data_IF_819527230842
#
_entry.id   IF_819527230842
#
_cell.length_a   1.000
_cell.length_b   1.000
_cell.length_c   1.000
_cell.angle_alpha   90.00
_cell.angle_beta   90.00
_cell.angle_gamma   90.00
#
_symmetry.space_group_name_H-M   'P 1'
#
loop_
_entity.id
_entity.type
_entity.pdbx_description
1 polymer ?
#
# COMPACT_ATOMS: atom_id res chain seq x y z
N UNK A 1 6.91 3.04 -29.74
CA UNK A 1 6.49 1.46 -30.26
C UNK A 1 6.57 0.77 -28.47
N UNK A 2 5.15 0.21 -28.55
CA UNK A 2 4.89 -0.62 -27.78
C UNK A 2 5.28 -2.31 -27.89
N UNK A 3 6.37 -2.18 -27.33
CA UNK A 3 6.55 -3.75 -26.87
C UNK A 3 5.86 -5.00 -26.67
N UNK A 4 5.28 -5.93 -27.51
CA UNK A 4 4.10 -6.59 -26.42
C UNK A 4 4.25 -7.33 -25.20
N UNK A 5 3.73 -7.03 -24.36
CA UNK A 5 3.25 -7.19 -22.69
C UNK A 5 3.13 -8.43 -22.68
N UNK A 6 4.19 -9.31 -22.17
CA UNK A 6 4.50 -10.44 -22.26
C UNK A 6 3.61 -10.99 -21.43
N UNK A 7 2.55 -12.55 -21.26
CA UNK A 7 1.61 -13.02 -20.58
C UNK A 7 2.71 -12.82 -19.38
N UNK A 8 2.20 -12.82 -17.92
CA UNK A 8 2.42 -13.32 -16.72
C UNK A 8 1.54 -14.45 -16.37
N UNK A 9 2.42 -15.37 -15.91
CA UNK A 9 1.41 -16.67 -15.41
C UNK A 9 0.23 -16.23 -14.51
N UNK A 10 -1.14 -16.89 -14.66
CA UNK A 10 -2.53 -16.05 -14.73
C UNK A 10 -2.47 -16.29 -12.97
N UNK A 11 -1.78 -17.30 -12.31
CA UNK A 11 -1.75 -16.83 -10.58
C UNK A 11 -1.35 -15.91 -9.83
N UNK A 12 -0.11 -15.05 -10.66
CA UNK A 12 0.37 -13.83 -10.27
C UNK A 12 -0.39 -12.65 -10.60
N UNK A 13 -1.30 -12.34 -11.48
CA UNK A 13 -2.32 -11.91 -12.25
C UNK A 13 -3.36 -12.09 -10.86
N UNK A 14 -3.94 -12.87 -10.88
CA UNK A 14 -5.28 -12.87 -9.51
C UNK A 14 -4.79 -12.58 -8.35
N UNK A 15 -3.42 -12.81 -8.05
CA UNK A 15 -3.06 -12.93 -6.71
C UNK A 15 -2.53 -11.04 -6.54
N UNK A 16 -2.27 -10.43 -7.60
CA UNK A 16 -1.79 -9.23 -7.45
C UNK A 16 -3.79 -8.27 -7.77
N UNK A 17 -4.56 -8.74 -8.74
CA UNK A 17 -5.71 -8.39 -8.06
C UNK A 17 -6.91 -8.34 -6.64
N UNK A 18 -6.41 -9.50 -6.48
CA UNK A 18 -6.75 -10.02 -4.73
C UNK A 18 -6.37 -8.92 -3.74
N UNK A 19 -5.19 -8.56 -3.48
CA UNK A 19 -4.78 -7.77 -2.77
C UNK A 19 -4.81 -6.41 -3.40
N UNK A 20 -5.27 -6.31 -4.64
CA UNK A 20 -5.79 -4.53 -4.92
C UNK A 20 -7.05 -4.76 -4.37
N UNK A 21 -7.97 -5.34 -4.49
CA UNK A 21 -9.60 -5.57 -4.06
C UNK A 21 -9.25 -5.06 -2.75
N UNK A 22 -8.63 -6.19 -1.83
CA UNK A 22 -8.23 -6.04 -0.38
C UNK A 22 -8.03 -4.63 0.07
N UNK A 23 -7.09 -3.87 -0.60
CA UNK A 23 -6.92 -2.59 -0.41
C UNK A 23 -7.65 -1.38 -0.58
N UNK A 24 -8.62 -1.68 -1.72
CA UNK A 24 -9.83 -0.73 -1.63
C UNK A 24 -10.91 -1.24 -0.67
N UNK A 25 -11.10 -2.39 -0.28
CA UNK A 25 -11.99 -3.04 1.11
C UNK A 25 -11.66 -2.27 2.44
N UNK A 26 -10.18 -1.87 2.30
CA UNK A 26 -9.86 -1.36 3.64
C UNK A 26 -9.66 0.08 3.75
N UNK A 27 -9.94 0.69 2.43
CA UNK A 27 -10.13 2.17 2.03
C UNK A 27 -11.50 2.71 2.38
N UNK A 28 -12.41 1.79 1.68
CA UNK A 28 -13.92 1.62 1.64
C UNK A 28 -14.45 1.35 3.38
N UNK A 29 -13.67 0.55 3.90
CA UNK A 29 -14.29 0.65 5.41
C UNK A 29 -13.92 1.54 6.30
N UNK A 30 -12.69 2.58 6.06
CA UNK A 30 -11.90 3.16 6.97
C UNK A 30 -12.59 4.71 6.50
N UNK A 31 -13.18 4.68 5.40
CA UNK A 31 -13.97 6.04 4.62
C UNK A 31 -15.74 5.96 4.98
N UNK A 32 -16.01 4.63 5.07
CA UNK A 32 -17.49 4.05 5.72
C UNK A 32 -17.68 4.15 7.31
N UNK A 33 -16.22 4.07 8.29
CA UNK A 33 -16.03 4.39 10.13
C UNK A 33 -16.02 5.95 10.04
N UNK A 34 -15.76 6.66 9.12
CA UNK A 34 -14.91 8.09 8.97
C UNK A 34 -16.42 8.92 8.58
N UNK A 35 -17.27 8.43 8.01
CA UNK A 35 -18.53 8.86 7.70
C UNK A 35 -19.51 8.93 9.14
N UNK A 36 -19.41 7.13 9.16
CA UNK A 36 -20.31 6.67 10.41
C UNK A 36 -20.33 7.70 11.76
N UNK A 37 -18.83 8.10 12.06
CA UNK A 37 -18.30 9.21 12.98
C UNK A 37 -19.03 10.83 12.85
N UNK A 38 -19.47 11.28 11.79
CA UNK A 38 -20.13 12.19 12.08
C UNK A 38 -19.06 12.74 10.91
N UNK A 39 -18.27 12.62 10.25
CA UNK A 39 -16.96 13.12 9.98
C UNK A 39 -15.86 14.13 10.12
N UNK A 40 -15.32 14.67 9.29
CA UNK A 40 -14.29 15.91 10.39
C UNK A 40 -15.03 16.84 10.89
N UNK A 41 -16.46 17.09 10.89
CA UNK A 41 -16.81 17.87 11.72
C UNK A 41 -17.32 17.90 13.19
N UNK A 42 -17.41 16.63 13.19
CA UNK A 42 -17.85 16.69 15.06
C UNK A 42 -16.73 15.79 15.39
N UNK A 43 -15.56 16.50 15.35
CA UNK A 43 -14.15 15.80 15.90
C UNK A 43 -13.87 17.22 16.51
N UNK A 44 -14.65 18.36 17.47
CA UNK A 44 -13.95 19.31 17.04
C UNK A 44 -13.16 19.75 18.40
N UNK A 45 -11.87 18.60 18.61
CA UNK A 45 -10.67 18.64 18.75
C UNK A 45 -9.63 18.07 18.19
N UNK A 46 -9.69 17.99 17.03
CA UNK A 46 -8.92 17.40 16.07
C UNK A 46 -7.64 17.88 16.08
N UNK A 47 -6.42 17.62 16.66
CA UNK A 47 -5.02 18.45 17.22
C UNK A 47 -4.45 18.14 15.80
N UNK A 48 -3.57 18.82 15.43
CA UNK A 48 -2.76 18.81 14.20
C UNK A 48 -1.98 17.63 13.94
N UNK A 49 -1.26 16.47 15.02
CA UNK A 49 -1.40 15.36 14.58
C UNK A 49 -1.70 14.10 14.12
N UNK A 50 -3.56 14.60 14.51
CA UNK A 50 -4.54 13.72 14.22
C UNK A 50 -4.93 13.95 12.75
N UNK A 51 -4.87 14.94 12.29
CA UNK A 51 -4.78 15.35 10.84
C UNK A 51 -3.63 14.65 10.02
N UNK A 52 -2.38 14.76 10.63
CA UNK A 52 -1.36 14.31 9.91
C UNK A 52 -1.20 12.50 10.05
N UNK A 53 -1.92 12.10 11.07
CA UNK A 53 -2.34 10.50 11.58
C UNK A 53 -3.15 9.85 10.27
N UNK A 54 -4.53 11.24 10.16
CA UNK A 54 -5.13 11.14 8.38
C UNK A 54 -4.52 11.00 7.57
N UNK A 55 -3.72 11.63 7.18
CA UNK A 55 -3.42 12.18 5.74
C UNK A 55 -2.33 10.63 5.53
N UNK A 56 -1.77 10.48 6.70
CA UNK A 56 -0.78 9.47 6.22
C UNK A 56 -1.48 8.15 6.25
N UNK A 57 -2.41 7.61 7.06
CA UNK A 57 -3.30 5.84 6.27
C UNK A 57 -4.24 6.47 5.50
N UNK A 58 -5.70 7.17 5.08
CA UNK A 58 -5.95 6.59 4.13
C UNK A 58 -5.22 7.66 2.98
N UNK A 59 -4.79 8.52 3.03
CA UNK A 59 -4.38 9.82 1.87
C UNK A 59 -3.40 8.91 1.20
N UNK A 60 -2.08 8.99 2.09
CA UNK A 60 -0.93 8.59 1.15
C UNK A 60 -0.91 7.03 0.77
N UNK A 61 -2.14 6.40 1.93
CA UNK A 61 -1.62 4.67 1.59
C UNK A 61 -2.78 4.55 -0.19
N UNK A 62 -4.01 5.18 0.09
CA UNK A 62 -4.38 5.34 -1.42
C UNK A 62 -3.80 5.88 -2.44
N UNK A 63 -3.19 6.86 -2.32
CA UNK A 63 -2.24 7.36 -3.44
C UNK A 63 -1.17 6.48 -4.06
N UNK A 64 -0.39 5.68 -2.63
CA UNK A 64 0.28 4.60 -3.28
C UNK A 64 -0.33 3.32 -3.67
N UNK A 65 -1.43 3.24 -3.56
CA UNK A 65 -2.27 2.41 -3.78
C UNK A 65 -2.26 2.48 -5.60
N UNK A 66 -2.89 3.62 -5.83
CA UNK A 66 -2.89 3.94 -7.15
C UNK A 66 -1.89 4.11 -7.70
N UNK A 67 -0.72 4.31 -7.45
CA UNK A 67 0.86 4.13 -7.52
C UNK A 67 0.95 2.80 -8.16
N UNK A 68 0.95 1.89 -7.42
CA UNK A 68 0.83 0.50 -7.68
C UNK A 68 0.32 -0.32 -8.92
N UNK A 69 -0.43 0.16 -9.49
CA UNK A 69 -1.26 0.02 -10.55
C UNK A 69 -0.31 -0.24 -11.67
N UNK A 70 0.84 0.98 -12.04
CA UNK A 70 1.54 0.94 -13.49
C UNK A 70 3.15 0.74 -12.60
N UNK A 71 2.85 0.49 -11.27
CA UNK A 71 4.84 0.50 -10.61
C UNK A 71 4.62 0.14 -9.14
N UNK A 72 4.15 -1.52 -9.23
CA UNK A 72 4.10 -2.12 -7.91
C UNK A 72 5.31 -1.92 -7.21
N UNK A 73 6.73 -2.11 -7.12
CA UNK A 73 7.23 -1.83 -6.17
C UNK A 73 7.27 -0.51 -5.95
N UNK A 74 7.83 0.39 -6.25
CA UNK A 74 7.29 2.17 -5.84
C UNK A 74 5.92 2.33 -4.80
N UNK A 75 4.59 1.37 -5.40
CA UNK A 75 3.66 1.61 -4.57
C UNK A 75 3.50 0.82 -3.16
N UNK A 76 4.09 -0.44 -3.22
CA UNK A 76 4.63 -0.76 -2.64
C UNK A 76 5.48 -0.13 -1.12
N UNK A 77 6.64 0.17 -1.85
CA UNK A 77 7.88 1.02 -0.93
C UNK A 77 6.76 2.24 0.07
N UNK A 78 6.07 3.16 -1.02
CA UNK A 78 5.34 4.01 -0.40
C UNK A 78 4.03 4.06 0.14
N UNK A 79 3.58 2.41 0.36
CA UNK A 79 2.70 2.22 1.50
C UNK A 79 3.54 1.91 2.69
N UNK A 80 4.31 1.05 3.35
CA UNK A 80 5.54 1.02 3.86
C UNK A 80 5.89 2.30 4.24
N UNK A 81 6.42 3.24 3.68
CA UNK A 81 6.43 4.28 3.77
C UNK A 81 5.72 5.39 4.76
N UNK A 82 4.57 5.22 4.41
CA UNK A 82 2.79 5.13 5.29
C UNK A 82 2.71 5.27 6.02
N UNK A 83 2.86 3.70 6.59
CA UNK A 83 2.74 2.68 7.35
C UNK A 83 3.59 3.51 8.45
N UNK A 84 5.25 3.80 7.99
CA UNK A 84 6.35 4.15 8.74
C UNK A 84 6.20 5.74 9.58
N UNK A 85 5.49 6.58 8.57
CA UNK A 85 5.05 7.80 9.02
C UNK A 85 4.27 7.69 10.27
N UNK A 86 3.27 7.65 9.98
CA UNK A 86 2.14 7.22 10.82
C UNK A 86 2.82 6.55 12.09
N UNK A 87 3.74 5.79 11.97
CA UNK A 87 4.02 5.41 13.61
C UNK A 87 5.08 6.42 14.10
N UNK A 88 5.41 7.06 12.85
CA UNK A 88 6.72 8.31 13.25
C UNK A 88 5.79 9.56 13.99
N UNK A 89 4.78 9.99 13.02
CA UNK A 89 3.99 11.19 14.03
C UNK A 89 3.32 10.64 15.11
N UNK A 90 2.92 9.23 15.92
CA UNK A 90 1.99 9.23 16.72
C UNK A 90 3.40 8.52 17.48
N UNK A 91 4.18 8.33 17.67
CA UNK A 91 5.49 7.94 18.53
C UNK A 91 5.81 9.65 19.05
N UNK A 92 5.81 10.98 18.09
CA UNK A 92 6.35 12.23 18.29
C UNK A 92 5.53 12.77 19.24
N UNK A 93 4.14 12.70 18.53
CA UNK A 93 2.92 13.08 19.19
C UNK A 93 2.55 12.93 20.46
N UNK A 94 2.65 11.41 21.35
CA UNK A 94 2.02 10.79 21.84
C UNK A 94 3.26 11.03 23.29
N UNK A 95 4.49 10.96 22.88
CA UNK A 95 5.24 10.91 23.42
C UNK A 95 5.90 9.28 24.32
N UNK A 96 5.12 8.88 23.84
CA UNK A 96 5.05 7.06 24.23
C UNK A 96 5.70 6.50 23.06
N UNK A 97 6.29 5.41 23.38
CA UNK A 97 6.27 4.63 22.21
C UNK A 97 5.23 3.54 22.30
N UNK A 98 4.81 3.63 20.93
CA UNK A 98 3.30 2.64 20.78
C UNK A 98 3.70 1.19 20.85
N UNK A 99 2.87 0.83 22.53
CA UNK A 99 2.96 -0.33 22.83
C UNK A 99 2.07 -1.55 21.61
N UNK A 100 1.29 -0.47 20.85
CA UNK A 100 0.21 -1.30 20.16
C UNK A 100 0.70 -1.37 18.61
N UNK A 101 0.60 -2.50 17.97
CA UNK A 101 1.01 -2.03 16.31
C UNK A 101 0.05 -1.80 15.96
N UNK A 102 -0.81 -0.64 15.68
CA UNK A 102 -2.09 -0.58 15.15
C UNK A 102 -1.47 -0.57 13.49
N UNK A 103 -2.67 -0.94 13.35
CA UNK A 103 -2.83 -1.30 11.77
C UNK A 103 -1.08 -1.96 10.90
N UNK A 104 -1.48 -3.01 11.95
CA UNK A 104 0.31 -3.67 11.40
C UNK A 104 -0.61 -4.63 10.23
N UNK A 105 -2.02 -5.13 9.81
CA UNK A 105 -1.82 -5.85 9.03
C UNK A 105 -1.96 -5.20 7.65
N UNK A 106 -2.18 -3.57 7.79
CA UNK A 106 -1.44 -2.88 6.07
C UNK A 106 -0.10 -3.04 5.67
N UNK A 107 0.45 -3.39 6.34
CA UNK A 107 1.81 -4.38 6.23
C UNK A 107 1.92 -5.45 4.77
N UNK A 108 0.93 -6.32 4.97
CA UNK A 108 0.99 -7.27 4.38
C UNK A 108 0.63 -6.58 2.87
N UNK A 109 -0.62 -5.77 2.84
CA UNK A 109 0.38 -5.98 1.13
C UNK A 109 0.69 -5.09 0.79
N UNK A 110 1.48 -4.39 1.55
CA UNK A 110 2.68 -3.29 0.86
C UNK A 110 3.94 -4.85 0.92
N UNK A 111 3.84 -4.97 1.78
CA UNK A 111 5.16 -6.51 1.39
C UNK A 111 4.80 -7.73 0.35
N UNK A 112 3.51 -7.55 -0.02
CA UNK A 112 3.16 -8.20 -1.24
C UNK A 112 3.48 -8.35 -2.22
N UNK A 113 2.68 -6.84 -2.92
CA UNK A 113 3.26 -5.86 -3.81
C UNK A 113 4.97 -5.87 -4.02
N UNK A 114 5.82 -5.44 -2.50
CA UNK A 114 6.94 -5.85 -3.43
C UNK A 114 7.80 -7.39 -3.46
N UNK A 115 7.09 -7.90 -3.03
CA UNK A 115 7.48 -9.81 -3.16
C UNK A 115 6.95 -10.12 -4.61
N UNK A 116 6.08 -9.32 -5.26
CA UNK A 116 5.45 -9.48 -6.29
C UNK A 116 6.05 -9.14 -7.68
N UNK A 117 6.96 -7.87 -7.57
CA UNK A 117 7.69 -7.09 -7.96
C UNK A 117 8.71 -7.47 -8.39
N UNK A 118 9.34 -8.47 -6.93
CA UNK A 118 10.51 -9.38 -7.27
C UNK A 118 10.61 -10.11 -8.37
N UNK A 119 9.50 -11.13 -7.71
CA UNK A 119 9.23 -12.22 -8.59
C UNK A 119 9.11 -12.32 -9.95
N UNK A 120 8.45 -11.36 -10.66
CA UNK A 120 7.91 -10.98 -11.63
C UNK A 120 9.37 -9.77 -12.87
N UNK A 121 9.99 -9.33 -11.80
CA UNK A 121 12.02 -9.03 -12.24
C UNK A 121 12.52 -10.42 -12.43
N UNK A 122 13.04 -11.22 -11.99
CA UNK A 122 13.39 -12.63 -11.81
C UNK A 122 12.75 -13.43 -13.02
N UNK A 123 11.66 -13.77 -13.25
CA UNK A 123 11.00 -14.57 -14.40
C UNK A 123 11.20 -13.66 -15.68
N UNK A 124 11.47 -12.41 -15.89
CA UNK A 124 11.70 -11.91 -17.21
C UNK A 124 13.38 -12.29 -17.39
N UNK A 125 13.96 -11.87 -16.76
CA UNK A 125 15.30 -12.18 -16.36
C UNK A 125 16.04 -13.77 -17.28
N UNK A 126 15.16 -14.61 -17.09
CA UNK A 126 15.28 -16.12 -17.14
C UNK A 126 15.00 -16.30 -18.38
N UNK A 127 13.55 -15.49 -18.62
CA UNK A 127 13.46 -15.64 -20.62
C UNK A 127 14.79 -15.19 -21.18
N UNK A 128 14.81 -13.95 -20.87
CA UNK A 128 15.71 -13.29 -21.61
C UNK A 128 17.18 -14.14 -21.93
N UNK A 129 17.77 -14.68 -20.76
CA UNK A 129 19.02 -15.59 -20.99
C UNK A 129 18.68 -17.03 -22.15
N UNK A 130 17.36 -17.45 -22.09
CA UNK A 130 16.90 -18.50 -22.74
C UNK A 130 16.90 -18.24 -23.82
N UNK A 131 16.83 -16.76 -24.38
CA UNK A 131 16.12 -16.29 -25.73
C UNK A 131 18.05 -16.12 -26.65
N UNK A 132 19.09 -15.72 -25.83
CA UNK A 132 20.42 -15.69 -26.19
C UNK A 132 21.07 -16.71 -27.04
N UNK A 133 20.47 -17.95 -26.01
CA UNK A 133 21.06 -19.44 -26.21
C UNK A 133 20.54 -20.16 -27.27
N UNK A 134 19.23 -19.40 -27.84
CA UNK A 134 19.05 -20.26 -29.44
C UNK A 134 19.46 -19.24 -30.56
#
# INVERSE_FOLDING_TARGET
MFAPKRREPLWLQVSRWLVRLFCFGFIALFLFFFIGEGGIQELPQLKQPDLLRLAFIPGVFFLALLISFPRERFGGILMTLSFVGYHTVSWVSDKKIPTHWDFWWLLIPAILFIVFSVLSQNTRQKRTYQRRRR
#
